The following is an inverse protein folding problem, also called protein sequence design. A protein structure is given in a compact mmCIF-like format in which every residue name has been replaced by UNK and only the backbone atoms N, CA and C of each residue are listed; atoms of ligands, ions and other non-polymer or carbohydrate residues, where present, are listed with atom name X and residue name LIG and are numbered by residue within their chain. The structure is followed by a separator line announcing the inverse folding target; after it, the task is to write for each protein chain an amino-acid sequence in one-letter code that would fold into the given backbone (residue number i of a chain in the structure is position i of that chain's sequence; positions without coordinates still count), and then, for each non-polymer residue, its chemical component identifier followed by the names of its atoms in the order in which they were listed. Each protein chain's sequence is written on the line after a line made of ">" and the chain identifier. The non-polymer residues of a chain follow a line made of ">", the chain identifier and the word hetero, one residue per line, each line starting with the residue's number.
data_IF_370396505767
#
_entry.id   IF_370396505767
#
_cell.length_a   1.000
_cell.length_b   1.000
_cell.length_c   1.000
_cell.angle_alpha   90.00
_cell.angle_beta   90.00
_cell.angle_gamma   90.00
#
_symmetry.space_group_name_H-M   'P 1'
#
loop_
_entity.id
_entity.type
_entity.pdbx_description
1 polymer ?
#
# COMPACT_ATOMS: atom_id res chain seq x y z
N UNK A 1 9.67 -6.47 -1.43
CA UNK A 1 10.23 -5.80 -1.33
C UNK A 1 9.03 -4.37 -0.75
N UNK A 2 7.73 -3.99 -1.14
CA UNK A 2 6.83 -3.70 -0.24
C UNK A 2 6.82 -3.81 0.67
N UNK A 3 6.87 -4.63 1.54
CA UNK A 3 6.95 -4.82 2.83
C UNK A 3 7.54 -4.22 3.66
N UNK A 4 8.84 -4.02 3.41
CA UNK A 4 9.79 -3.28 4.28
C UNK A 4 9.25 -1.48 4.59
N UNK A 5 8.89 -1.25 3.71
CA UNK A 5 8.40 0.43 3.20
C UNK A 5 7.19 0.38 4.21
N UNK A 6 6.71 -0.53 3.94
CA UNK A 6 5.02 -0.43 4.85
C UNK A 6 5.09 -0.67 6.50
N UNK A 7 6.25 -1.25 6.73
CA UNK A 7 6.23 -1.93 8.06
C UNK A 7 7.02 -0.25 8.54
N UNK A 8 8.16 0.30 8.17
CA UNK A 8 8.87 1.14 8.08
C UNK A 8 8.10 2.81 8.04
N UNK A 9 6.46 2.57 7.05
CA UNK A 9 5.84 3.54 7.70
C UNK A 9 5.10 3.68 8.19
N UNK A 10 4.21 2.10 8.53
CA UNK A 10 3.42 2.16 9.58
C UNK A 10 4.44 2.70 11.28
N UNK A 11 5.50 2.63 11.48
CA UNK A 11 6.09 3.01 12.59
C UNK A 11 6.07 4.40 13.04
N UNK A 12 6.24 4.90 11.87
CA UNK A 12 6.33 6.74 11.73
C UNK A 12 5.13 6.93 11.81
N UNK A 13 3.74 6.43 11.02
CA UNK A 13 2.60 7.03 11.77
C UNK A 13 2.53 6.77 12.88
N UNK A 14 2.67 5.84 13.65
CA UNK A 14 2.62 5.74 15.26
C UNK A 14 3.17 6.15 15.92
N UNK A 15 4.94 6.40 15.84
CA UNK A 15 5.96 6.97 16.62
C UNK A 15 5.90 8.48 16.18
N UNK A 16 5.87 9.10 15.25
CA UNK A 16 6.29 10.54 15.24
C UNK A 16 4.70 11.30 14.62
N UNK A 17 3.68 10.53 14.29
CA UNK A 17 2.67 11.55 14.02
C UNK A 17 1.40 10.97 14.77
N UNK A 18 1.53 10.36 15.48
CA UNK A 18 0.70 9.37 17.24
C UNK A 18 -0.50 9.82 16.53
N UNK A 19 -0.54 8.72 15.44
CA UNK A 19 -2.31 8.69 14.59
C UNK A 19 -3.01 7.10 15.40
N UNK A 20 -4.05 7.68 15.70
CA UNK A 20 -4.75 6.56 15.65
C UNK A 20 -4.34 5.15 15.10
N UNK A 21 -4.72 4.15 16.19
CA UNK A 21 -5.06 2.69 15.61
C UNK A 21 -5.64 2.37 14.29
N UNK A 22 -7.16 3.08 13.55
CA UNK A 22 -7.59 3.25 12.80
C UNK A 22 -7.75 4.08 11.50
N UNK A 23 -6.47 5.28 12.01
CA UNK A 23 -5.98 6.12 11.16
C UNK A 23 -5.11 5.53 9.96
N UNK A 24 -4.11 4.78 11.22
CA UNK A 24 -2.91 4.20 10.88
C UNK A 24 -3.23 2.75 9.29
N UNK A 25 -4.40 2.09 10.36
CA UNK A 25 -4.65 0.56 9.51
C UNK A 25 -5.35 1.54 7.57
N UNK A 26 -6.16 2.46 7.62
CA UNK A 26 -6.48 3.30 6.66
C UNK A 26 -5.18 3.70 5.76
N UNK A 27 -4.67 4.48 6.27
CA UNK A 27 -3.40 4.68 5.50
C UNK A 27 -2.48 3.10 4.91
N UNK A 28 -2.41 2.28 5.63
CA UNK A 28 -1.69 0.93 5.37
C UNK A 28 -2.65 0.40 4.10
N UNK A 29 -3.87 0.24 4.00
CA UNK A 29 -4.80 -0.34 3.54
C UNK A 29 -4.52 0.67 1.91
N UNK A 30 -4.84 1.77 1.94
CA UNK A 30 -4.27 2.35 0.90
C UNK A 30 -3.02 2.39 0.06
N UNK A 31 -1.92 2.25 0.39
CA UNK A 31 -0.68 1.68 0.56
C UNK A 31 -0.59 0.63 -0.01
N UNK A 32 -1.27 -0.49 0.42
CA UNK A 32 -1.30 -1.74 0.03
C UNK A 32 -1.77 -2.07 -1.08
N UNK A 33 -3.12 -1.19 -1.55
CA UNK A 33 -3.80 -1.43 -2.72
C UNK A 33 -2.71 -1.01 -4.00
N UNK A 34 -2.09 0.53 -3.79
CA UNK A 34 -1.03 1.18 -4.57
C UNK A 34 -0.47 0.06 -4.92
N UNK A 35 0.74 -0.83 -3.87
CA UNK A 35 1.85 -1.77 -4.41
C UNK A 35 1.49 -2.59 -5.19
N UNK A 36 -0.23 -2.89 -4.55
CA UNK A 36 -0.63 -4.01 -5.48
C UNK A 36 -1.44 -3.53 -6.94
N UNK A 37 -1.10 -2.76 -7.34
CA UNK A 37 -1.25 -2.00 -8.32
C UNK A 37 -0.33 -1.80 -9.20
N UNK A 38 0.79 -0.98 -8.51
CA UNK A 38 1.86 -0.80 -9.18
C UNK A 38 2.68 -2.85 -9.70
N UNK A 39 2.27 -3.35 -9.03
CA UNK A 39 2.85 -4.70 -9.21
C UNK A 39 2.15 -5.39 -10.38
N UNK A 40 1.09 -5.51 -10.31
CA UNK A 40 0.16 -5.87 -11.55
C UNK A 40 0.27 -5.09 -12.69
N UNK A 41 0.58 -4.06 -13.00
CA UNK A 41 1.40 -3.17 -13.66
C UNK A 41 2.13 -3.25 -13.90
N UNK A 42 3.34 -3.59 -13.91
CA UNK A 42 4.88 -4.71 -14.01
C UNK A 42 4.60 -6.19 -14.87
N UNK A 43 3.34 -6.26 -15.07
CA UNK A 43 3.00 -7.91 -15.59
C UNK A 43 1.97 -7.98 -16.42
N UNK A 44 2.15 -7.33 -17.90
CA UNK A 44 1.64 -7.08 -18.87
C UNK A 44 0.13 -6.49 -19.16
N UNK A 45 -0.68 -6.06 -20.22
CA UNK A 45 -1.21 -5.55 -20.85
C UNK A 45 -2.48 -5.90 -19.96
N UNK A 46 -3.29 -4.59 -19.65
CA UNK A 46 -4.26 -3.88 -19.60
C UNK A 46 -5.39 -5.58 -19.89
N UNK A 47 -6.31 -6.49 -19.00
CA UNK A 47 -7.36 -6.90 -19.64
C UNK A 47 -8.29 -5.83 -19.99
N UNK A 48 -8.56 -5.28 -20.83
CA UNK A 48 -9.38 -4.25 -21.25
C UNK A 48 -9.25 -5.01 -22.59
N UNK A 49 -9.56 -6.22 -22.91
CA UNK A 49 -10.12 -6.70 -24.15
C UNK A 49 -9.98 -8.26 -24.97
N UNK A 50 -10.61 -9.12 -24.13
CA UNK A 50 -11.32 -10.15 -24.48
C UNK A 50 -12.39 -11.34 -23.68
N UNK A 51 -13.53 -10.74 -23.66
CA UNK A 51 -14.52 -11.34 -24.23
C UNK A 51 -16.08 -10.40 -23.99
#
# INVERSE_FOLDING_TARGET
>A
MWQAFIKGFKAYLQLERNLSENTVDAYLHDVSMLADFLQSANGGPTALGEV
#
